data_IF_455695315021
#
_entry.id   IF_455695315021
#
_cell.length_a   1.000
_cell.length_b   1.000
_cell.length_c   1.000
_cell.angle_alpha   90.00
_cell.angle_beta   90.00
_cell.angle_gamma   90.00
#
_symmetry.space_group_name_H-M   'P 1'
#
loop_
_entity.id
_entity.type
_entity.pdbx_description
1 polymer ?
#
# COMPACT_ATOMS: atom_id res chain seq x y z
N UNK A 1 29.14 55.05 -17.05
CA UNK A 1 28.68 54.89 -16.59
C UNK A 1 28.22 53.16 -16.38
N UNK A 2 28.62 52.08 -15.44
CA UNK A 2 28.65 50.78 -15.40
C UNK A 2 27.21 50.34 -14.58
N UNK A 3 26.75 49.83 -15.47
CA UNK A 3 25.15 49.16 -14.66
C UNK A 3 25.41 47.91 -14.09
N UNK A 4 26.03 47.53 -12.85
CA UNK A 4 25.96 46.59 -12.42
C UNK A 4 24.56 45.64 -12.34
N UNK A 5 24.39 44.68 -13.45
CA UNK A 5 23.07 44.08 -13.40
C UNK A 5 23.71 43.38 -12.18
N UNK A 6 22.76 43.00 -11.32
CA UNK A 6 22.88 42.10 -10.52
C UNK A 6 21.88 40.76 -10.50
N UNK A 7 22.15 39.91 -11.46
CA UNK A 7 21.50 38.63 -11.48
C UNK A 7 21.41 38.18 -10.18
N UNK A 8 20.26 38.46 -9.47
CA UNK A 8 19.94 37.84 -8.32
C UNK A 8 19.74 36.21 -8.62
N UNK A 9 20.55 35.51 -8.51
CA UNK A 9 19.93 33.99 -8.55
C UNK A 9 19.24 33.87 -7.73
N UNK A 10 18.01 33.18 -8.10
CA UNK A 10 16.91 32.59 -6.76
C UNK A 10 17.68 31.26 -7.35
N UNK A 11 18.18 30.94 -5.75
CA UNK A 11 17.81 29.59 -6.19
C UNK A 11 16.64 29.37 -5.25
N UNK A 12 15.85 28.32 -6.73
CA UNK A 12 15.49 27.55 -6.52
C UNK A 12 15.79 26.41 -5.66
N UNK A 13 15.28 26.64 -4.08
CA UNK A 13 15.21 25.13 -3.52
C UNK A 13 14.03 24.58 -4.13
N UNK A 14 14.26 23.70 -4.83
CA UNK A 14 13.39 22.32 -4.96
C UNK A 14 12.42 21.38 -3.75
N UNK A 15 11.80 22.46 -2.90
CA UNK A 15 11.68 21.40 -1.76
C UNK A 15 10.91 20.32 -2.37
N UNK A 16 11.69 19.38 -3.04
CA UNK A 16 11.05 18.10 -3.14
C UNK A 16 10.11 17.50 -1.58
N UNK A 17 9.07 18.09 -1.73
CA UNK A 17 8.44 17.98 -0.46
C UNK A 17 8.15 16.08 -1.10
N UNK A 18 8.64 15.44 -0.22
CA UNK A 18 7.91 14.00 -0.56
C UNK A 18 6.92 13.94 0.10
N UNK A 19 5.66 14.08 -0.82
CA UNK A 19 4.36 13.74 -0.21
C UNK A 19 4.20 12.19 0.49
N UNK A 20 3.80 12.40 1.32
CA UNK A 20 3.76 11.07 2.33
C UNK A 20 2.17 11.01 2.16
N UNK A 21 1.84 9.96 1.41
CA UNK A 21 0.35 9.94 0.91
C UNK A 21 -0.33 9.58 2.99
N UNK A 22 -1.84 10.13 2.99
CA UNK A 22 -2.43 9.33 4.32
C UNK A 22 -2.55 8.72 4.05
N UNK A 23 -3.29 7.49 4.85
CA UNK A 23 -4.23 6.23 4.90
C UNK A 23 -5.23 6.19 3.93
N UNK A 24 -5.72 7.62 4.21
CA UNK A 24 -6.89 7.97 3.62
C UNK A 24 -7.14 8.00 2.10
N UNK A 25 -5.63 8.68 1.29
CA UNK A 25 -5.38 8.83 0.36
C UNK A 25 -4.83 7.29 -0.22
N UNK A 26 -4.33 6.36 0.36
CA UNK A 26 -4.13 4.83 -0.41
C UNK A 26 -5.34 4.10 -0.30
N UNK A 27 -6.03 4.21 0.77
CA UNK A 27 -7.45 3.97 0.74
C UNK A 27 -8.01 3.92 -0.89
N UNK A 28 -8.24 5.40 -1.22
CA UNK A 28 -8.81 5.64 -1.99
C UNK A 28 -7.86 5.17 -3.41
N UNK A 29 -6.36 5.34 -3.65
CA UNK A 29 -6.53 4.68 -4.57
C UNK A 29 -6.46 3.35 -4.88
N UNK A 30 -6.56 2.41 -4.13
CA UNK A 30 -7.25 0.92 -4.38
C UNK A 30 -8.46 1.08 -4.24
N UNK A 31 -9.42 1.57 -3.96
CA UNK A 31 -10.49 1.87 -4.19
C UNK A 31 -10.57 2.12 -6.05
N UNK A 32 -9.92 3.20 -6.03
CA UNK A 32 -9.99 3.25 -7.79
C UNK A 32 -9.75 2.41 -8.98
N UNK A 33 -8.17 1.92 -8.41
CA UNK A 33 -7.37 0.71 -8.93
C UNK A 33 -8.32 -0.51 -9.35
N UNK A 34 -9.46 -0.88 -8.14
CA UNK A 34 -10.41 -1.88 -7.82
C UNK A 34 -11.59 -1.54 -8.63
N UNK A 35 -11.81 -0.44 -8.74
CA UNK A 35 -13.36 -0.18 -9.17
C UNK A 35 -13.90 -0.49 -8.56
N UNK A 36 -14.35 -0.44 -7.23
CA UNK A 36 -15.08 -0.53 -6.00
C UNK A 36 -15.60 0.43 -5.20
N UNK A 37 -16.81 0.51 -4.69
CA UNK A 37 -17.06 1.26 -3.71
C UNK A 37 -17.02 1.13 -2.03
N UNK A 38 -16.87 1.65 -1.51
CA UNK A 38 -17.04 1.10 0.08
C UNK A 38 -16.73 2.94 1.21
N UNK A 39 -16.86 2.54 2.14
CA UNK A 39 -16.50 3.34 2.87
C UNK A 39 -15.05 3.19 3.52
N UNK A 40 -14.51 4.54 4.08
CA UNK A 40 -13.40 4.42 4.75
C UNK A 40 -13.00 3.42 5.75
N UNK A 41 -12.29 2.66 6.47
CA UNK A 41 -11.97 1.98 7.35
C UNK A 41 -11.01 2.58 8.31
N UNK A 42 -10.96 2.08 9.82
CA UNK A 42 -9.89 2.91 10.31
C UNK A 42 -8.75 1.99 10.10
N UNK A 43 -7.56 2.33 11.05
CA UNK A 43 -6.38 2.14 10.88
C UNK A 43 -5.59 1.82 12.15
N UNK A 44 -5.06 0.89 12.73
CA UNK A 44 -4.48 0.88 14.11
C UNK A 44 -2.92 0.07 13.90
N UNK A 45 -2.16 1.12 14.15
CA UNK A 45 -1.04 1.02 14.08
C UNK A 45 -0.43 -0.25 15.46
N UNK A 46 -0.28 -0.82 15.68
CA UNK A 46 0.07 -1.71 17.13
C UNK A 46 0.11 -3.24 16.91
N UNK A 47 1.68 -3.79 17.03
CA UNK A 47 2.43 -4.84 16.94
C UNK A 47 1.67 -6.11 18.10
N UNK A 48 1.25 -5.45 19.46
CA UNK A 48 0.79 -6.53 20.44
C UNK A 48 -0.64 -7.11 19.65
N UNK A 49 -1.43 -6.09 19.11
CA UNK A 49 -2.99 -6.28 18.65
C UNK A 49 -2.63 -7.31 17.64
N UNK A 50 -1.77 -7.05 16.97
CA UNK A 50 -1.43 -7.80 15.56
C UNK A 50 -0.82 -9.21 15.86
N UNK A 51 -0.34 -9.56 16.95
CA UNK A 51 0.02 -10.69 17.20
C UNK A 51 -1.32 -11.53 17.98
N UNK A 52 -1.98 -10.75 18.05
CA UNK A 52 -3.72 -11.39 19.22
C UNK A 52 -4.24 -11.70 17.74
N UNK A 53 -4.25 -10.91 17.12
CA UNK A 53 -6.18 -11.01 16.05
C UNK A 53 -5.52 -11.49 15.20
N UNK A 54 -4.26 -11.46 14.27
CA UNK A 54 -3.81 -11.97 13.28
C UNK A 54 -3.63 -13.17 12.91
N UNK A 55 -3.40 -14.04 11.91
CA UNK A 55 -2.35 -14.83 11.49
C UNK A 55 -1.29 -14.98 12.06
N UNK A 56 -0.59 -16.08 12.86
CA UNK A 56 0.75 -16.05 12.81
C UNK A 56 1.83 -15.38 11.83
N UNK A 57 2.57 -14.31 11.95
CA UNK A 57 3.46 -14.48 11.68
C UNK A 57 3.23 -13.08 11.03
N UNK A 58 2.37 -12.87 10.73
CA UNK A 58 1.29 -11.25 10.02
C UNK A 58 2.12 -10.44 9.87
N UNK A 59 2.30 -9.14 9.74
CA UNK A 59 2.64 -8.26 10.09
C UNK A 59 1.34 -7.06 9.86
N UNK A 60 0.17 -7.52 9.32
CA UNK A 60 -0.93 -6.86 9.70
C UNK A 60 -2.30 -7.66 9.00
N UNK A 61 -3.56 -7.16 9.68
CA UNK A 61 -4.57 -8.36 9.06
C UNK A 61 -5.50 -6.91 8.81
N UNK A 62 -6.97 -7.32 8.20
CA UNK A 62 -8.15 -6.61 8.64
C UNK A 62 -8.92 -7.68 9.54
N UNK A 63 -10.27 -6.73 10.63
CA UNK A 63 -11.02 -7.35 11.45
C UNK A 63 -12.45 -7.12 10.72
N UNK A 64 -13.23 -8.10 10.81
CA UNK A 64 -14.83 -8.09 10.67
C UNK A 64 -15.57 -7.31 11.53
N UNK A 65 -14.96 -7.21 13.27
CA UNK A 65 -15.76 -6.75 14.35
C UNK A 65 -16.20 -5.59 14.35
N UNK A 66 -16.71 -4.97 14.83
CA UNK A 66 -17.14 -3.66 15.25
C UNK A 66 -17.23 -2.34 14.15
N UNK A 67 -17.41 -3.19 13.07
CA UNK A 67 -17.73 -2.46 12.05
C UNK A 67 -16.63 -2.82 10.60
N UNK A 68 -15.73 -3.16 11.03
CA UNK A 68 -14.37 -3.46 10.42
C UNK A 68 -13.31 -2.31 10.69
N UNK A 69 -12.01 -2.66 10.94
CA UNK A 69 -10.87 -2.19 11.22
C UNK A 69 -9.98 -2.99 10.46
N UNK A 70 -8.67 -2.22 9.90
CA UNK A 70 -7.37 -2.81 10.11
C UNK A 70 -6.21 -2.38 11.05
N UNK A 71 -5.44 -3.54 11.42
CA UNK A 71 -4.61 -3.00 12.30
C UNK A 71 -3.34 -3.76 11.15
N UNK A 72 -1.76 -2.76 11.74
CA UNK A 72 -0.21 -3.29 11.20
C UNK A 72 0.25 -3.19 12.68
N UNK A 73 1.41 -3.63 11.96
CA UNK A 73 2.44 -3.78 13.16
C UNK A 73 2.70 -2.64 12.66
N UNK A 74 3.41 -1.65 14.21
CA UNK A 74 3.89 -0.23 14.11
C UNK A 74 5.79 -0.72 14.19
N UNK A 75 6.22 -2.06 13.93
CA UNK A 75 7.14 -2.25 13.30
C UNK A 75 7.49 -2.64 12.06
N UNK A 76 6.68 -2.15 11.23
CA UNK A 76 6.77 -2.32 9.76
C UNK A 76 7.69 -0.91 9.08
N UNK A 77 8.45 -1.43 8.53
CA UNK A 77 9.80 -0.14 8.10
C UNK A 77 8.88 0.82 7.67
N UNK A 78 8.89 1.97 7.91
CA UNK A 78 8.27 3.42 7.07
C UNK A 78 8.33 3.26 5.48
N UNK A 79 9.35 2.77 4.79
CA UNK A 79 9.00 3.20 3.63
C UNK A 79 8.73 1.60 3.01
N UNK A 80 7.62 1.09 3.92
CA UNK A 80 6.80 0.08 3.43
C UNK A 80 5.52 0.18 3.72
N UNK A 81 5.00 0.88 4.61
CA UNK A 81 4.18 0.86 5.14
C UNK A 81 2.93 1.84 4.51
N UNK A 82 3.03 2.17 2.94
CA UNK A 82 2.13 2.18 1.84
C UNK A 82 1.67 1.24 1.01
N UNK A 83 2.76 0.11 1.07
CA UNK A 83 2.99 -0.68 0.24
C UNK A 83 1.64 -2.29 1.04
N UNK A 84 2.22 -2.14 2.67
CA UNK A 84 1.82 -3.12 3.17
C UNK A 84 -0.03 -2.49 3.27
N UNK A 85 -0.48 -1.17 4.39
CA UNK A 85 -1.66 -0.84 3.51
C UNK A 85 -2.35 -0.90 2.78
N UNK A 86 -2.04 -0.57 1.26
CA UNK A 86 -2.44 -1.03 -0.33
C UNK A 86 -2.69 -2.09 0.08
N UNK A 87 -2.04 -3.41 0.01
CA UNK A 87 -2.55 -4.59 0.38
C UNK A 87 -3.67 -4.91 1.31
N UNK A 88 -3.63 -4.47 2.10
CA UNK A 88 -4.36 -4.95 3.58
C UNK A 88 -6.19 -4.45 2.84
N UNK A 89 -5.81 -2.96 2.38
CA UNK A 89 -7.49 -2.67 1.92
C UNK A 89 -7.62 -2.86 0.59
N UNK A 90 -6.70 -3.47 -0.28
CA UNK A 90 -7.25 -4.57 -1.53
C UNK A 90 -7.94 -5.48 -1.04
N UNK A 91 -7.09 -6.60 0.52
CA UNK A 91 -8.21 -7.54 0.66
C UNK A 91 -9.40 -7.32 1.27
N UNK A 92 -9.50 -6.67 1.71
CA UNK A 92 -10.45 -5.73 2.77
C UNK A 92 -11.41 -5.31 1.59
N UNK A 93 -11.74 -4.30 0.59
CA UNK A 93 -12.45 -4.36 -0.21
C UNK A 93 -12.98 -5.33 -1.13
N UNK A 94 -11.98 -6.12 -1.66
CA UNK A 94 -12.35 -7.42 -2.30
C UNK A 94 -13.52 -8.73 -1.94
N UNK A 95 -12.74 -8.43 -0.74
CA UNK A 95 -13.37 -9.38 0.81
C UNK A 95 -15.03 -9.12 0.90
N UNK A 96 -15.14 -7.47 1.42
CA UNK A 96 -16.25 -6.44 1.56
C UNK A 96 -17.31 -6.73 0.54
N UNK A 97 -16.86 -6.88 -0.87
CA UNK A 97 -17.78 -6.98 -1.76
C UNK A 97 -17.89 -8.19 -2.48
N UNK A 98 -16.92 -9.01 -2.56
CA UNK A 98 -17.00 -10.22 -3.00
C UNK A 98 -17.69 -11.67 -2.25
N UNK A 99 -17.27 -11.38 -0.81
CA UNK A 99 -16.58 -12.91 -0.04
C UNK A 99 -15.50 -13.32 -0.22
N UNK A 100 -14.37 -12.69 -1.46
CA UNK A 100 -13.06 -13.85 -1.73
C UNK A 100 -12.00 -12.94 -1.42
N UNK A 101 -11.17 -13.49 -1.74
CA UNK A 101 -9.92 -12.56 -1.68
C UNK A 101 -9.20 -13.16 -2.85
N UNK A 102 -8.91 -12.49 -3.90
CA UNK A 102 -7.58 -12.91 -5.34
C UNK A 102 -6.61 -12.10 -4.57
N UNK A 103 -5.60 -13.33 -4.08
CA UNK A 103 -4.05 -12.89 -3.45
C UNK A 103 -3.17 -12.67 -4.98
N UNK A 104 -3.85 -13.18 -5.94
CA UNK A 104 -2.87 -12.50 -7.49
C UNK A 104 -3.26 -11.37 -7.81
N UNK A 105 -4.77 -11.04 -7.72
CA UNK A 105 -4.77 -9.67 -8.24
C UNK A 105 -3.89 -8.46 -6.93
N UNK A 106 -4.00 -8.97 -5.81
CA UNK A 106 -3.66 -8.19 -4.61
C UNK A 106 -2.06 -7.94 -4.66
N UNK A 107 -1.70 -9.30 -5.46
CA UNK A 107 0.27 -9.36 -5.75
C UNK A 107 0.26 -8.00 -6.55
N UNK A 108 -0.67 -8.11 -8.23
CA UNK A 108 -0.54 -7.46 -9.00
C UNK A 108 -0.56 -5.85 -9.04
N UNK A 109 -1.63 -5.47 -8.03
CA UNK A 109 -2.15 -4.48 -7.57
C UNK A 109 -0.67 -3.36 -7.27
N UNK A 110 -0.23 -4.10 -6.13
CA UNK A 110 0.50 -3.74 -5.31
C UNK A 110 2.10 -3.49 -5.89
N UNK A 111 2.50 -4.24 -6.99
CA UNK A 111 3.30 -4.38 -7.59
C UNK A 111 3.38 -2.96 -8.88
N UNK A 112 2.28 -2.70 -8.84
CA UNK A 112 1.92 -1.43 -9.82
C UNK A 112 1.41 -0.25 -9.28
N UNK A 113 1.19 -0.38 -8.22
CA UNK A 113 1.37 0.39 -7.26
C UNK A 113 2.91 1.07 -6.81
N UNK A 114 3.44 0.27 -6.64
CA UNK A 114 5.12 0.60 -6.77
C UNK A 114 5.83 1.30 -7.67
N UNK A 115 5.73 0.52 -8.67
CA UNK A 115 6.11 1.16 -9.79
C UNK A 115 5.42 2.56 -10.50
N UNK A 116 4.04 2.93 -9.94
CA UNK A 116 3.73 4.02 -10.32
C UNK A 116 4.11 5.30 -9.32
N UNK A 117 4.74 4.82 -8.17
CA UNK A 117 5.21 5.89 -7.03
C UNK A 117 6.70 5.73 -7.13
N UNK A 118 7.55 4.95 -8.02
CA UNK A 118 8.75 5.26 -8.37
C UNK A 118 9.75 4.17 -7.57
N UNK A 119 9.15 3.62 -6.92
CA UNK A 119 9.30 2.72 -5.97
C UNK A 119 10.03 1.14 -6.54
N UNK A 120 10.98 1.07 -7.61
CA UNK A 120 10.63 0.14 -8.57
C UNK A 120 11.85 -1.19 -7.65
N UNK A 121 12.56 -0.66 -6.71
CA UNK A 121 13.04 -1.75 -5.88
C UNK A 121 12.03 -2.47 -5.25
N UNK A 122 11.12 -1.72 -4.51
CA UNK A 122 10.49 -2.56 -3.28
C UNK A 122 9.45 -3.28 -4.67
N UNK A 123 9.05 -2.62 -5.64
CA UNK A 123 8.01 -3.22 -6.55
C UNK A 123 8.43 -4.90 -6.97
N UNK A 124 10.27 -4.79 -7.34
CA UNK A 124 10.83 -6.36 -7.58
C UNK A 124 11.03 -7.23 -6.23
N UNK A 125 10.64 -6.61 -5.11
CA UNK A 125 10.87 -7.01 -3.90
C UNK A 125 9.65 -7.94 -3.57
N UNK A 126 8.73 -6.94 -3.72
CA UNK A 126 7.33 -7.92 -3.42
C UNK A 126 6.80 -8.78 -4.97
N UNK A 127 7.59 -8.54 -5.78
CA UNK A 127 7.34 -9.40 -7.20
C UNK A 127 7.90 -10.59 -7.13
N UNK A 128 9.10 -10.76 -6.95
CA UNK A 128 9.40 -12.20 -6.03
C UNK A 128 9.03 -13.19 -4.76
N UNK A 129 8.63 -11.93 -3.93
CA UNK A 129 7.79 -12.60 -2.93
C UNK A 129 6.47 -13.35 -3.50
N UNK A 130 5.45 -12.92 -4.51
CA UNK A 130 4.47 -13.13 -5.14
C UNK A 130 4.51 -14.41 -6.68
N UNK A 131 5.87 -14.55 -6.34
CA UNK A 131 6.06 -15.96 -8.03
C UNK A 131 5.19 -16.65 -7.48
N UNK A 132 5.62 -17.02 -6.26
CA UNK A 132 4.87 -18.90 -5.60
C UNK A 132 3.32 -18.34 -6.04
N UNK A 133 2.30 -17.35 -6.06
CA UNK A 133 1.21 -17.40 -6.20
C UNK A 133 0.67 -17.32 -7.72
N UNK A 134 1.89 -17.34 -8.30
CA UNK A 134 1.41 -16.97 -9.89
C UNK A 134 1.52 -18.44 -10.60
N UNK A 135 2.74 -19.25 -9.95
CA UNK A 135 3.20 -20.35 -10.34
C UNK A 135 2.10 -21.40 -10.17
N UNK A 136 1.60 -21.41 -8.69
CA UNK A 136 0.44 -22.05 -8.62
C UNK A 136 -1.19 -21.65 -9.46
N UNK A 137 -0.90 -20.07 -9.60
CA UNK A 137 -2.05 -20.02 -10.52
C UNK A 137 -2.30 -21.39 -11.64
N UNK A 138 -0.77 -20.58 -12.35
CA UNK A 138 -0.86 -22.29 -13.81
C UNK A 138 -1.22 -23.37 -13.42
N UNK A 139 -1.10 -24.49 -12.59
CA UNK A 139 -0.93 -25.52 -12.54
C UNK A 139 -2.59 -25.48 -11.94
N UNK A 140 -3.36 -25.08 -11.81
CA UNK A 140 -4.89 -25.09 -11.73
C UNK A 140 -5.81 -24.40 -12.64
N UNK A 141 -4.91 -24.05 -13.94
CA UNK A 141 -5.60 -23.91 -14.97
C UNK A 141 -4.97 -24.67 -15.89
N UNK A 142 -4.61 -26.13 -16.31
CA UNK A 142 -4.30 -26.62 -16.64
C UNK A 142 -4.55 -28.19 -16.60
#
# INVERSE_FOLDING_TARGET
>A
MNKIIKLSLFSMIIFSFNYIQSDEDIFNNVKNDLQLESSYIDVIYNKDQVSEICPRDSIGCYSSEDGGYIVISDDVPSNHHDVVLYGLYSDYLQHHNSGLINQVLTCDLKVNYLNNNNKRKLARLYAGQCDSLYRNKVLVMN
#
